data_IF_840011787635
#
_entry.id   IF_840011787635
#
_cell.length_a   1.000
_cell.length_b   1.000
_cell.length_c   1.000
_cell.angle_alpha   90.00
_cell.angle_beta   90.00
_cell.angle_gamma   90.00
#
_symmetry.space_group_name_H-M   'P 1'
#
loop_
_entity.id
_entity.type
_entity.pdbx_description
1 polymer ?
#
# COMPACT_ATOMS: atom_id res chain seq x y z
N UNK A 1 17.87 -7.36 -8.49
CA UNK A 1 17.99 -6.59 -9.41
C UNK A 1 16.36 -5.50 -9.78
N UNK A 2 15.06 -6.64 -9.32
CA UNK A 2 14.19 -5.99 -10.00
C UNK A 2 14.34 -4.02 -8.92
N UNK A 3 14.36 -4.41 -8.22
CA UNK A 3 14.66 -2.71 -7.50
C UNK A 3 14.70 -1.31 -8.07
N UNK A 4 15.96 -1.72 -8.99
CA UNK A 4 16.76 -0.92 -9.46
C UNK A 4 16.47 -0.27 -10.35
N UNK A 5 15.74 -1.66 -11.34
CA UNK A 5 15.31 -1.24 -12.91
C UNK A 5 13.89 -0.80 -12.48
N UNK A 6 13.38 -0.95 -11.53
CA UNK A 6 12.06 -0.27 -11.61
C UNK A 6 12.22 1.29 -11.14
N UNK A 7 13.16 1.77 -10.72
CA UNK A 7 13.62 3.15 -9.96
C UNK A 7 14.07 3.48 -11.21
N UNK A 8 15.13 3.23 -11.90
CA UNK A 8 15.76 3.15 -13.16
C UNK A 8 14.51 4.02 -13.98
N UNK A 9 13.14 2.79 -14.40
CA UNK A 9 12.19 3.19 -15.27
C UNK A 9 11.79 4.81 -14.89
N UNK A 10 10.98 4.66 -13.43
CA UNK A 10 10.33 5.37 -12.76
C UNK A 10 11.63 6.97 -12.94
N UNK A 11 12.15 6.93 -12.96
CA UNK A 11 13.45 8.13 -13.55
C UNK A 11 13.21 8.34 -14.59
N UNK A 12 13.05 7.71 -15.63
CA UNK A 12 12.97 8.10 -16.99
C UNK A 12 11.49 8.49 -17.09
N UNK A 13 10.49 7.72 -17.03
CA UNK A 13 8.96 8.44 -17.13
C UNK A 13 9.25 10.02 -16.54
N UNK A 14 9.57 10.13 -15.20
CA UNK A 14 9.51 11.54 -14.64
C UNK A 14 10.35 12.39 -15.66
N UNK A 15 11.20 12.39 -16.06
CA UNK A 15 12.12 13.05 -17.20
C UNK A 15 10.96 13.07 -18.77
N UNK A 16 10.36 12.22 -18.85
CA UNK A 16 9.46 12.45 -20.07
C UNK A 16 8.52 13.20 -19.89
N UNK A 17 8.14 12.87 -18.83
CA UNK A 17 6.70 13.70 -18.28
C UNK A 17 7.73 15.73 -17.91
N UNK A 18 8.42 15.29 -18.15
CA UNK A 18 9.20 17.43 -17.70
C UNK A 18 8.89 18.15 -19.04
N UNK A 19 8.71 17.80 -20.22
CA UNK A 19 8.62 17.95 -21.14
C UNK A 19 7.81 17.96 -22.35
N UNK A 20 7.23 18.99 -23.16
CA UNK A 20 5.93 18.72 -23.48
C UNK A 20 6.23 17.99 -25.38
N UNK A 21 6.88 18.42 -25.87
CA UNK A 21 7.51 18.06 -27.26
C UNK A 21 8.27 16.65 -27.30
N UNK A 22 8.28 15.78 -28.52
CA UNK A 22 9.28 14.83 -28.67
C UNK A 22 10.79 15.24 -28.62
N UNK A 23 10.58 16.80 -29.36
CA UNK A 23 11.94 17.09 -29.95
C UNK A 23 12.80 17.47 -28.53
N UNK A 24 12.09 18.52 -27.20
CA UNK A 24 12.42 18.66 -26.08
C UNK A 24 12.83 17.25 -25.37
N UNK A 25 12.42 16.33 -25.20
CA UNK A 25 12.41 15.02 -24.81
C UNK A 25 13.90 14.38 -25.16
N UNK A 26 13.98 14.60 -26.73
CA UNK A 26 15.43 13.66 -27.59
C UNK A 26 16.41 14.74 -27.35
N UNK A 27 16.36 16.23 -26.96
CA UNK A 27 17.39 17.10 -26.42
C UNK A 27 17.96 16.48 -24.97
N UNK A 28 17.02 16.50 -24.21
CA UNK A 28 17.79 15.76 -22.82
C UNK A 28 17.28 14.20 -22.46
N UNK A 29 17.93 13.60 -23.74
CA UNK A 29 18.41 12.38 -23.80
C UNK A 29 19.40 12.60 -22.30
N UNK A 30 19.09 11.01 -20.83
CA UNK A 30 20.26 11.06 -20.20
C UNK A 30 21.54 10.24 -21.08
N UNK A 31 22.58 10.88 -20.34
CA UNK A 31 24.01 10.14 -20.85
C UNK A 31 23.46 8.19 -20.80
N UNK A 32 23.29 8.01 -19.72
CA UNK A 32 23.18 6.25 -19.16
C UNK A 32 22.28 5.38 -20.03
N UNK A 33 21.59 6.44 -21.23
CA UNK A 33 20.80 5.77 -22.05
C UNK A 33 21.17 6.02 -23.66
N UNK A 34 20.98 4.91 -24.37
CA UNK A 34 21.40 5.12 -25.73
C UNK A 34 20.39 5.51 -26.45
N UNK A 35 20.95 6.43 -27.66
CA UNK A 35 19.62 7.22 -28.25
C UNK A 35 18.73 5.83 -28.49
N UNK A 36 18.87 4.81 -29.24
CA UNK A 36 17.66 3.82 -30.07
C UNK A 36 16.92 4.11 -28.90
N UNK A 37 17.46 3.13 -27.54
CA UNK A 37 16.62 3.32 -26.24
C UNK A 37 15.69 4.27 -25.79
N UNK A 38 16.26 5.47 -26.20
CA UNK A 38 15.75 7.00 -25.73
C UNK A 38 14.57 6.87 -26.38
N UNK A 39 14.53 6.91 -28.20
CA UNK A 39 13.50 7.29 -28.84
C UNK A 39 12.49 5.86 -28.67
N UNK A 40 12.42 4.71 -28.45
CA UNK A 40 11.54 3.37 -28.12
C UNK A 40 11.09 4.08 -26.73
N UNK A 41 11.81 4.89 -25.86
CA UNK A 41 11.06 5.12 -24.63
C UNK A 41 10.21 6.20 -24.44
N UNK A 42 10.29 7.17 -25.28
CA UNK A 42 9.48 8.38 -26.19
C UNK A 42 8.32 7.95 -26.34
N UNK A 43 8.53 6.91 -27.29
CA UNK A 43 7.08 6.32 -28.25
C UNK A 43 6.47 5.65 -27.55
N UNK A 44 6.65 4.81 -26.30
CA UNK A 44 6.32 4.19 -25.43
C UNK A 44 5.52 4.52 -23.93
N UNK A 45 5.97 5.49 -23.70
CA UNK A 45 5.51 6.57 -22.47
C UNK A 45 4.65 7.47 -23.72
N UNK A 46 4.53 7.69 -24.65
CA UNK A 46 3.52 8.39 -25.62
C UNK A 46 2.16 7.80 -26.12
N UNK A 47 2.20 6.09 -25.93
CA UNK A 47 1.53 5.22 -26.26
C UNK A 47 0.36 5.14 -25.66
N UNK A 48 -1.10 4.93 -26.00
CA UNK A 48 -2.16 4.76 -25.44
C UNK A 48 -2.24 4.04 -24.61
N UNK A 49 -2.16 2.78 -24.58
CA UNK A 49 -1.71 1.60 -23.61
C UNK A 49 -1.30 1.95 -22.35
N UNK A 50 0.10 2.65 -22.40
CA UNK A 50 0.70 3.12 -21.35
C UNK A 50 -0.07 4.11 -20.68
N UNK A 51 -0.66 5.34 -21.23
CA UNK A 51 -1.34 6.23 -20.52
C UNK A 51 -2.48 5.67 -19.75
N UNK A 52 -3.51 5.06 -20.55
CA UNK A 52 -4.29 3.96 -20.28
C UNK A 52 -3.96 3.76 -18.81
N UNK A 53 -3.07 3.07 -18.80
CA UNK A 53 -2.64 1.80 -17.67
C UNK A 53 -2.23 2.78 -16.76
N UNK A 54 -1.05 4.00 -16.73
CA UNK A 54 -1.00 4.96 -15.66
C UNK A 54 -1.74 5.56 -15.12
N UNK A 55 -3.02 6.25 -16.25
CA UNK A 55 -4.26 6.72 -15.43
C UNK A 55 -4.63 6.23 -14.58
N UNK A 56 -5.13 4.90 -14.99
CA UNK A 56 -6.00 3.89 -14.08
C UNK A 56 -5.13 3.95 -12.64
N UNK A 57 -3.60 3.68 -12.87
CA UNK A 57 -2.45 3.16 -11.70
C UNK A 57 -2.21 4.67 -10.47
N UNK A 58 -3.05 5.68 -11.58
CA UNK A 58 -2.79 6.85 -10.79
C UNK A 58 -4.36 6.94 -9.43
N UNK A 59 -5.45 6.83 -10.20
CA UNK A 59 -6.69 7.15 -9.62
C UNK A 59 -6.39 6.09 -8.28
N UNK A 60 -6.57 4.41 -8.71
CA UNK A 60 -6.13 3.82 -7.56
C UNK A 60 -5.47 4.49 -6.59
N UNK A 61 -4.06 4.31 -6.93
CA UNK A 61 -3.37 5.56 -5.56
C UNK A 61 -4.13 6.34 -5.22
N UNK A 62 -4.80 7.08 -5.70
CA UNK A 62 -5.35 8.40 -4.93
C UNK A 62 -6.50 7.79 -4.13
N UNK A 63 -7.25 6.71 -4.35
CA UNK A 63 -8.32 5.90 -3.67
C UNK A 63 -7.31 5.00 -2.57
N UNK A 64 -6.10 5.33 -2.57
CA UNK A 64 -5.13 4.45 -1.53
C UNK A 64 -5.86 5.12 0.16
N UNK A 65 -6.55 5.34 0.59
CA UNK A 65 -6.61 5.09 1.79
C UNK A 65 -5.76 4.69 3.17
N UNK A 66 -5.43 3.83 3.34
CA UNK A 66 -4.41 2.91 4.24
C UNK A 66 -3.26 2.41 3.75
N UNK A 67 -2.10 2.66 4.09
CA UNK A 67 -0.70 1.46 3.39
C UNK A 67 -0.57 0.27 4.31
N UNK A 68 -0.21 -0.64 4.00
CA UNK A 68 0.26 -1.62 4.73
C UNK A 68 1.63 -1.72 4.56
N UNK A 69 2.41 -3.04 5.74
CA UNK A 69 4.10 -2.98 5.38
C UNK A 69 4.15 -4.61 5.50
N UNK A 70 3.37 -5.60 5.40
CA UNK A 70 3.25 -6.69 4.89
C UNK A 70 3.92 -7.35 3.92
N UNK A 71 4.58 -6.52 3.46
CA UNK A 71 5.73 -6.75 2.55
C UNK A 71 4.92 -7.48 1.23
N UNK A 72 5.12 -8.82 0.79
CA UNK A 72 5.03 -9.86 0.21
C UNK A 72 3.57 -11.15 0.61
N UNK A 73 3.42 -10.78 2.54
CA UNK A 73 2.98 -12.00 2.42
C UNK A 73 1.32 -11.04 2.50
N UNK A 74 0.44 -11.93 2.06
CA UNK A 74 -0.95 -11.21 2.60
C UNK A 74 -1.22 -11.33 3.32
N UNK A 75 -2.62 -10.34 3.93
CA UNK A 75 -3.33 -10.21 5.55
C UNK A 75 -3.78 -11.55 5.95
N UNK A 76 -4.77 -12.27 5.66
CA UNK A 76 -4.61 -13.82 5.73
C UNK A 76 -3.25 -14.27 6.37
N UNK A 77 -2.14 -14.63 5.87
CA UNK A 77 -1.04 -14.52 6.39
C UNK A 77 -0.26 -13.97 6.91
N UNK A 78 -0.40 -12.92 7.07
CA UNK A 78 -0.09 -12.10 8.30
C UNK A 78 -1.09 -12.40 9.53
N UNK A 79 -2.21 -12.78 9.70
CA UNK A 79 -3.24 -13.35 10.78
C UNK A 79 -3.08 -14.53 11.10
N UNK A 80 -2.54 -15.37 10.03
CA UNK A 80 -2.42 -16.70 10.67
C UNK A 80 -1.19 -17.13 11.47
N UNK A 81 -0.18 -16.38 11.38
CA UNK A 81 0.97 -15.94 11.60
C UNK A 81 0.99 -15.05 12.95
N UNK A 82 -0.33 -14.86 13.02
CA UNK A 82 -0.38 -14.12 15.09
C UNK A 82 -1.51 -15.67 15.64
N UNK A 83 -1.82 -17.01 14.94
CA UNK A 83 -2.30 -17.46 15.58
C UNK A 83 -1.87 -18.17 16.83
N UNK A 84 -2.81 -18.25 18.01
CA UNK A 84 -1.58 -18.63 19.35
C UNK A 84 -1.73 -20.09 19.05
N UNK A 85 -0.47 -20.63 19.44
CA UNK A 85 -0.19 -21.97 18.72
C UNK A 85 -0.79 -23.13 19.67
N UNK A 86 -1.28 -22.50 21.20
CA UNK A 86 -1.46 -23.30 22.34
C UNK A 86 -3.56 -23.45 22.22
N UNK A 87 -3.76 -21.94 21.82
CA UNK A 87 -5.18 -21.95 21.68
C UNK A 87 -5.76 -22.69 20.62
N UNK A 88 -5.30 -22.04 19.10
CA UNK A 88 -5.57 -21.87 18.29
C UNK A 88 -6.36 -20.55 17.71
N UNK A 89 -6.46 -19.66 19.01
CA UNK A 89 -6.96 -18.42 18.41
C UNK A 89 -6.00 -17.18 17.54
N UNK A 90 -7.27 -16.40 16.73
CA UNK A 90 -6.54 -15.21 16.11
C UNK A 90 -6.41 -14.08 17.27
N UNK A 91 -5.49 -12.79 17.38
CA UNK A 91 -5.51 -12.02 17.65
C UNK A 91 -6.68 -10.87 17.37
N UNK A 92 -7.24 -10.25 18.14
CA UNK A 92 -8.28 -9.21 17.97
C UNK A 92 -7.94 -8.53 16.76
N UNK A 93 -9.04 -7.99 16.49
CA UNK A 93 -8.88 -6.45 15.17
C UNK A 93 -7.72 -5.81 15.05
N UNK A 94 -7.54 -5.01 16.45
CA UNK A 94 -6.75 -4.05 16.30
C UNK A 94 -5.18 -4.55 16.59
N UNK A 95 -4.99 -5.65 16.83
CA UNK A 95 -3.75 -6.40 17.13
C UNK A 95 -3.21 -6.76 15.82
N UNK A 96 -3.97 -7.07 15.26
CA UNK A 96 -3.82 -7.54 13.59
C UNK A 96 -3.47 -6.48 12.96
N UNK A 97 -3.89 -5.77 13.00
CA UNK A 97 -3.97 -4.02 12.63
C UNK A 97 -3.21 -3.39 12.25
N UNK A 98 -2.46 -3.15 13.84
CA UNK A 98 -1.65 -2.57 14.25
C UNK A 98 -0.11 -3.17 13.56
N UNK A 99 0.10 -4.48 13.41
CA UNK A 99 0.69 -5.49 12.85
C UNK A 99 1.09 -5.00 11.56
N UNK A 100 0.15 -4.90 10.64
CA UNK A 100 -0.30 -5.00 9.24
C UNK A 100 -0.10 -3.51 8.90
N UNK A 101 -0.36 -2.37 9.75
CA UNK A 101 0.24 -1.04 9.65
C UNK A 101 1.04 -0.75 10.26
N UNK A 102 2.11 -0.81 11.07
CA UNK A 102 3.64 -0.22 11.82
C UNK A 102 4.62 -0.87 10.76
N UNK A 103 5.62 0.10 11.78
CA UNK A 103 6.73 -0.62 11.37
C UNK A 103 8.43 -0.30 11.88
N UNK A 104 9.07 -1.62 12.46
CA UNK A 104 10.29 -0.53 13.21
C UNK A 104 10.90 0.73 11.93
N UNK A 105 11.42 1.18 13.04
CA UNK A 105 12.01 2.40 12.60
C UNK A 105 13.49 1.81 13.07
N UNK A 106 14.70 2.94 12.33
CA UNK A 106 15.97 2.77 12.35
C UNK A 106 16.56 2.39 14.02
N UNK A 107 15.91 2.89 15.14
CA UNK A 107 15.67 2.31 16.64
C UNK A 107 15.34 0.82 17.18
N UNK A 108 14.08 0.38 16.22
CA UNK A 108 13.72 -0.86 16.59
C UNK A 108 12.04 -0.37 17.05
N UNK A 109 11.71 0.36 16.84
CA UNK A 109 10.66 1.31 17.86
C UNK A 109 9.45 1.12 16.47
N UNK A 110 8.25 0.92 17.09
CA UNK A 110 7.20 0.50 16.14
C UNK A 110 6.51 1.55 16.04
N UNK A 111 6.63 2.49 14.30
CA UNK A 111 5.75 3.34 14.09
C UNK A 111 5.06 3.25 12.87
N UNK A 112 3.84 3.89 13.13
CA UNK A 112 2.25 4.14 12.28
C UNK A 112 2.96 4.47 10.79
N UNK A 113 2.74 3.98 9.73
CA UNK A 113 2.87 4.19 8.32
C UNK A 113 2.27 5.70 7.64
N UNK A 114 1.41 5.69 8.25
CA UNK A 114 0.67 6.74 8.13
C UNK A 114 -0.61 7.53 9.28
N UNK A 115 -1.02 8.42 9.52
CA UNK A 115 -1.36 9.21 10.54
C UNK A 115 -3.34 8.20 10.62
N UNK A 116 -3.65 7.88 9.07
CA UNK A 116 -5.03 7.58 8.90
C UNK A 116 -5.21 6.07 9.67
N UNK A 117 -4.19 5.29 9.48
CA UNK A 117 -4.09 4.01 9.73
C UNK A 117 -3.63 3.89 11.63
N UNK A 118 -3.55 4.49 12.44
CA UNK A 118 -3.34 4.73 13.49
C UNK A 118 -4.71 5.56 14.22
N UNK A 119 -5.44 6.25 13.67
CA UNK A 119 -7.23 6.46 14.02
C UNK A 119 -7.60 5.80 13.82
N UNK A 120 -7.54 5.02 12.38
CA UNK A 120 -8.28 3.65 12.28
C UNK A 120 -8.09 2.87 13.43
N UNK A 121 -7.22 2.33 14.14
CA UNK A 121 -6.26 1.62 15.02
C UNK A 121 -7.44 2.21 16.41
N UNK A 122 -7.26 3.36 16.90
CA UNK A 122 -7.63 3.46 17.67
C UNK A 122 -9.67 3.15 18.08
N UNK A 123 -9.66 3.55 16.90
CA UNK A 123 -11.73 3.19 16.66
C UNK A 123 -11.85 1.25 16.99
N UNK A 124 -10.89 0.78 16.01
CA UNK A 124 -10.83 -0.49 16.54
C UNK A 124 -10.61 -1.16 17.80
N UNK A 125 -10.21 -0.34 18.73
CA UNK A 125 -9.25 -0.38 20.18
C UNK A 125 -10.93 -0.19 20.93
N UNK A 126 -11.18 0.75 20.76
CA UNK A 126 -12.75 1.25 21.38
C UNK A 126 -14.02 0.35 20.76
N UNK A 127 -13.83 -0.36 20.03
CA UNK A 127 -15.15 -1.26 19.12
C UNK A 127 -14.82 -2.64 20.13
N UNK A 128 -13.33 -2.91 20.24
CA UNK A 128 -12.92 -4.15 20.78
C UNK A 128 -13.04 -4.44 21.78
N UNK A 129 -13.10 -2.78 22.74
CA UNK A 129 -13.04 -2.91 24.07
C UNK A 129 -14.96 -2.81 24.58
N UNK A 130 -15.25 -2.07 23.57
CA UNK A 130 -17.14 -2.57 23.83
C UNK A 130 -17.72 -3.71 24.11
N UNK A 131 -16.78 -4.76 23.29
CA UNK A 131 -17.20 -5.90 22.58
C UNK A 131 -16.67 -7.38 23.42
N UNK A 132 -15.86 -6.87 24.26
CA UNK A 132 -15.24 -7.69 25.82
C UNK A 132 -16.05 -7.44 27.05
N UNK A 133 -16.92 -6.10 26.95
CA UNK A 133 -18.39 -6.28 27.91
C UNK A 133 -19.14 -7.33 27.95
N UNK A 134 -19.39 -8.02 29.70
CA UNK A 134 -20.23 -9.13 30.01
C UNK A 134 -21.60 -8.93 29.34
N UNK A 135 -22.44 -7.79 28.87
CA UNK A 135 -23.62 -7.53 28.86
C UNK A 135 -23.72 -8.22 27.08
N UNK A 136 -22.71 -8.54 26.27
CA UNK A 136 -22.82 -8.89 25.07
C UNK A 136 -22.89 -10.21 24.56
N UNK A 137 -24.30 -11.03 25.31
CA UNK A 137 -24.43 -12.51 24.30
C UNK A 137 -23.76 -12.70 22.88
N UNK A 138 -23.80 -11.92 22.06
CA UNK A 138 -23.28 -12.24 20.63
C UNK A 138 -22.20 -11.24 20.40
N UNK A 139 -20.71 -11.73 20.93
CA UNK A 139 -20.00 -10.73 20.12
C UNK A 139 -19.08 -10.85 19.10
N UNK A 140 -18.94 -9.80 18.60
CA UNK A 140 -18.97 -9.57 16.58
C UNK A 140 -17.15 -10.65 16.64
N UNK A 141 -17.81 -10.43 15.52
CA UNK A 141 -16.14 -11.15 14.94
C UNK A 141 -15.47 -10.39 14.88
N UNK A 142 -14.25 -10.50 14.11
CA UNK A 142 -13.24 -9.48 13.51
C UNK A 142 -13.52 -8.95 12.66
N UNK A 143 -14.42 -9.64 11.57
CA UNK A 143 -14.42 -9.23 10.08
C UNK A 143 -15.72 -8.36 10.62
N UNK A 144 -16.44 -8.34 11.23
CA UNK A 144 -17.64 -7.40 11.36
C UNK A 144 -17.19 -6.42 11.89
N UNK A 145 -16.09 -6.64 12.96
CA UNK A 145 -15.51 -5.36 13.54
C UNK A 145 -14.69 -4.38 12.61
N UNK A 146 -14.13 -5.22 11.91
CA UNK A 146 -13.49 -4.30 10.86
C UNK A 146 -14.30 -3.66 9.66
N UNK A 147 -15.21 -4.28 9.25
CA UNK A 147 -16.44 -4.42 8.27
C UNK A 147 -17.42 -2.51 8.87
N UNK A 148 -17.21 -2.62 10.51
CA UNK A 148 -17.93 -1.59 11.43
C UNK A 148 -17.39 -0.41 10.87
N UNK A 149 -16.20 -0.56 11.14
CA UNK A 149 -14.67 0.54 10.94
C UNK A 149 -14.54 1.30 9.89
N UNK A 150 -14.36 0.31 8.74
CA UNK A 150 -13.74 0.59 7.47
C UNK A 150 -14.64 0.84 6.63
N UNK A 151 -15.89 0.44 6.83
CA UNK A 151 -17.19 0.14 5.92
C UNK A 151 -17.36 -1.06 5.17
N UNK A 152 -18.42 -1.25 4.69
CA UNK A 152 -18.39 -2.39 3.61
C UNK A 152 -17.51 -2.75 2.32
N UNK A 153 -16.81 -3.44 1.68
CA UNK A 153 -16.29 -3.69 0.57
C UNK A 153 -17.65 -2.84 -0.19
N UNK A 154 -17.56 -1.80 -0.79
CA UNK A 154 -18.80 -1.66 -2.64
C UNK A 154 -17.79 -2.50 -4.01
#
# INVERSE_FOLDING_TARGET
MQRLFRAWKARLSRLYSKYNTNEERLSHRPEDVELEDWKYLIQYFGSQDFKVVSERNKRNREKQITKHTCGTRSFAEVEESMRNPITGEIDTADKVWEIQHTRKDDRGELVWVDSQSQQIHGQLQEVVAQQQSEEIEHPMTRDEILSTVLGERT
#
